data_IF_742970408918
#
_entry.id   IF_742970408918
#
_cell.length_a   1.000
_cell.length_b   1.000
_cell.length_c   1.000
_cell.angle_alpha   90.00
_cell.angle_beta   90.00
_cell.angle_gamma   90.00
#
_symmetry.space_group_name_H-M   'P 1'
#
loop_
_entity.id
_entity.type
_entity.pdbx_description
1 polymer ?
#
# COMPACT_ATOMS: atom_id res chain seq x y z
N UNK A 1 -13.62 1.40 -19.70
CA UNK A 1 -13.30 1.10 -18.53
C UNK A 1 -11.97 1.13 -18.77
N UNK A 2 -10.98 2.49 -18.15
CA UNK A 2 -10.08 2.48 -18.41
C UNK A 2 -9.01 2.05 -17.55
N UNK A 3 -8.08 1.27 -18.54
CA UNK A 3 -7.24 0.41 -17.26
C UNK A 3 -6.34 1.67 -16.25
N UNK A 4 -6.51 1.33 -15.05
CA UNK A 4 -5.79 1.89 -13.99
C UNK A 4 -4.30 2.00 -14.75
N UNK A 5 -3.30 2.82 -14.76
CA UNK A 5 -1.41 2.65 -14.46
C UNK A 5 -1.42 1.56 -13.97
N UNK A 6 -0.09 0.93 -14.77
CA UNK A 6 0.47 0.19 -15.05
C UNK A 6 1.61 -0.62 -13.64
N UNK A 7 0.56 0.20 -12.40
CA UNK A 7 0.85 -0.72 -10.96
C UNK A 7 0.09 -1.41 -10.27
N UNK A 8 0.64 -2.29 -9.42
CA UNK A 8 -0.01 -3.55 -9.04
C UNK A 8 -1.12 -2.51 -8.23
N UNK A 9 -2.66 -3.87 -8.68
CA UNK A 9 -3.65 -3.94 -7.37
C UNK A 9 -3.42 -3.29 -5.95
N UNK A 10 -2.20 -3.91 -5.79
CA UNK A 10 -1.92 -3.42 -3.96
C UNK A 10 0.13 -3.17 -4.02
N UNK A 11 -0.29 -2.37 -3.23
CA UNK A 11 1.32 -2.70 -2.86
C UNK A 11 2.43 -3.42 -1.69
N UNK A 12 1.70 -4.18 -1.47
CA UNK A 12 2.25 -5.38 -0.74
C UNK A 12 3.54 -6.15 -1.54
N UNK A 13 4.73 -6.57 -0.97
CA UNK A 13 6.03 -6.87 -1.35
C UNK A 13 6.00 -7.94 -0.22
N UNK A 14 4.71 -8.91 0.10
CA UNK A 14 4.91 -10.34 1.05
C UNK A 14 5.16 -10.17 2.42
N UNK A 15 5.81 -8.67 2.36
CA UNK A 15 6.51 -8.86 4.49
C UNK A 15 5.54 -7.91 4.76
N UNK A 16 5.53 -8.31 5.67
CA UNK A 16 4.76 -7.25 6.86
C UNK A 16 5.66 -7.27 8.25
N UNK A 17 5.76 -6.14 8.72
CA UNK A 17 6.35 -5.85 9.98
C UNK A 17 5.35 -5.26 11.02
N UNK A 18 4.17 -5.12 10.43
CA UNK A 18 3.14 -4.17 11.15
C UNK A 18 2.58 -4.89 12.47
N UNK A 19 3.25 -6.19 12.98
CA UNK A 19 3.07 -7.02 14.17
C UNK A 19 4.18 -5.91 15.19
N UNK A 20 4.84 -5.42 14.65
CA UNK A 20 5.95 -4.76 15.58
C UNK A 20 5.90 -3.14 15.42
N UNK A 21 5.48 -2.69 14.15
CA UNK A 21 5.83 -1.51 13.70
C UNK A 21 4.41 -0.76 13.71
N UNK A 22 4.09 0.31 13.74
CA UNK A 22 2.41 0.78 12.97
C UNK A 22 2.34 0.83 11.79
N UNK A 23 3.54 1.40 11.00
CA UNK A 23 3.33 1.25 9.46
C UNK A 23 4.71 0.16 8.87
N UNK A 24 4.20 -0.40 8.29
CA UNK A 24 4.71 -1.71 7.58
C UNK A 24 5.85 -0.77 6.88
N UNK A 25 7.03 -1.50 7.27
CA UNK A 25 8.41 -1.33 6.35
C UNK A 25 8.51 -1.40 4.81
N UNK A 26 7.82 -2.70 4.46
CA UNK A 26 8.54 -3.12 3.56
C UNK A 26 7.21 -2.32 2.23
N UNK A 27 5.95 -2.20 2.72
CA UNK A 27 4.92 -1.90 1.95
C UNK A 27 4.08 -0.28 1.60
N UNK A 28 4.87 0.40 3.29
CA UNK A 28 4.68 1.31 3.84
C UNK A 28 2.91 1.80 4.50
N UNK A 29 2.21 0.40 4.30
CA UNK A 29 0.49 0.31 4.96
C UNK A 29 0.48 0.27 6.41
N UNK A 30 -0.43 1.64 6.91
CA UNK A 30 -0.75 0.70 8.55
C UNK A 30 -1.52 -0.80 8.62
N UNK A 31 -2.02 -0.82 9.65
CA UNK A 31 -2.45 -1.88 10.05
C UNK A 31 -4.20 -2.11 9.53
N UNK A 32 -4.71 -0.87 9.95
CA UNK A 32 -5.83 -0.41 9.46
C UNK A 32 -5.90 -0.73 8.23
N UNK A 33 -5.04 0.39 7.13
CA UNK A 33 -5.08 0.06 5.66
C UNK A 33 -5.00 -1.17 5.02
N UNK A 34 -4.04 -2.11 5.70
CA UNK A 34 -3.89 -3.24 4.99
C UNK A 34 -5.22 -4.08 5.54
N UNK A 35 -6.06 -3.62 6.57
CA UNK A 35 -7.12 -4.86 6.43
C UNK A 35 -8.06 -4.15 6.33
N UNK A 36 -7.96 -2.93 5.65
CA UNK A 36 -9.37 -2.44 5.00
C UNK A 36 -9.16 -2.59 3.85
N UNK A 37 -8.09 -2.58 2.88
CA UNK A 37 -7.72 -2.63 1.54
C UNK A 37 -9.20 -2.64 0.89
N UNK A 38 -9.68 -4.26 0.81
CA UNK A 38 -10.58 -4.58 -0.07
C UNK A 38 -12.07 -3.98 -0.40
N UNK A 39 -12.11 -3.37 0.84
CA UNK A 39 -12.88 -2.17 1.41
C UNK A 39 -13.03 -1.04 0.71
N UNK A 40 -12.11 -0.61 0.51
CA UNK A 40 -11.59 0.30 0.25
C UNK A 40 -12.39 1.18 -1.06
N UNK A 41 -12.61 2.17 -1.40
CA UNK A 41 -12.60 2.51 -2.73
C UNK A 41 -11.71 2.85 -3.32
N UNK A 42 -11.52 3.64 -4.98
CA UNK A 42 -10.32 3.61 -5.95
C UNK A 42 -10.07 4.92 -5.54
N UNK A 43 -10.87 5.63 -5.00
CA UNK A 43 -10.42 7.00 -4.54
C UNK A 43 -9.67 7.15 -3.54
N UNK A 44 -9.98 5.85 -2.29
CA UNK A 44 -9.26 5.88 -1.07
C UNK A 44 -8.13 5.26 -1.41
N UNK A 45 -8.23 3.96 -2.08
CA UNK A 45 -6.90 3.50 -2.65
C UNK A 45 -5.40 4.31 -3.17
N UNK A 46 -6.46 5.09 -4.30
CA UNK A 46 -5.20 6.31 -4.89
C UNK A 46 -4.82 7.26 -3.84
N UNK A 47 -5.39 7.96 -2.89
CA UNK A 47 -4.82 8.72 -1.37
C UNK A 47 -3.72 7.99 -1.15
N UNK A 48 -3.84 6.48 -0.44
CA UNK A 48 -3.25 5.63 0.45
C UNK A 48 -2.08 5.76 -1.13
N UNK A 49 -2.17 5.14 -2.02
CA UNK A 49 -0.65 5.10 -3.43
C UNK A 49 0.27 6.73 -3.28
N UNK A 50 -1.02 7.62 -3.42
CA UNK A 50 0.03 9.16 -3.63
C UNK A 50 0.72 9.11 -2.26
N UNK A 51 0.26 8.90 -0.96
CA UNK A 51 1.05 8.90 -0.01
C UNK A 51 2.47 7.65 -0.05
N UNK A 52 1.81 6.39 -0.28
CA UNK A 52 3.47 5.51 -0.30
C UNK A 52 4.18 5.71 -1.45
N UNK A 53 3.87 6.40 -2.65
CA UNK A 53 4.50 6.63 -3.13
C UNK A 53 5.52 8.28 -2.94
N UNK A 54 5.26 9.11 -2.16
CA UNK A 54 5.84 10.60 -1.73
C UNK A 54 6.56 9.67 -0.79
N UNK A 55 6.58 9.00 0.29
CA UNK A 55 7.42 8.49 1.39
C UNK A 55 8.67 7.34 0.43
N UNK A 56 8.61 7.15 -0.39
CA UNK A 56 9.49 6.38 -1.76
C UNK A 56 9.09 4.71 -0.97
N UNK A 57 7.46 4.36 -0.83
CA UNK A 57 7.38 2.73 -1.38
C UNK A 57 6.62 2.72 -2.33
N UNK A 58 6.76 1.37 -2.82
CA UNK A 58 6.81 -0.25 -1.62
C UNK A 58 8.53 -0.56 -2.10
N UNK A 59 9.35 -0.15 -0.60
CA UNK A 59 10.95 -0.09 -0.80
C UNK A 59 10.67 -1.89 -1.08
N UNK A 60 11.16 -1.94 -2.64
CA UNK A 60 11.63 -3.45 -2.76
C UNK A 60 13.06 -4.13 -2.41
N UNK A 61 12.48 -4.98 -1.14
CA UNK A 61 13.76 -5.46 -1.06
C UNK A 61 14.27 -6.14 -1.96
N UNK A 62 15.35 -6.36 -2.54
CA UNK A 62 15.78 -7.52 -3.32
C UNK A 62 16.24 -8.34 -2.89
#
# INVERSE_FOLDING_TARGET
MTPLPARPDTPCVAVCSTTFDDVCRGCGRTVAEVAQWVFLSELEKEIVWERLIAEGYPRRTG
#
